data_IF_725088092159
#
_entry.id   IF_725088092159
#
_cell.length_a   1.000
_cell.length_b   1.000
_cell.length_c   1.000
_cell.angle_alpha   90.00
_cell.angle_beta   90.00
_cell.angle_gamma   90.00
#
_symmetry.space_group_name_H-M   'P 1'
#
loop_
_entity.id
_entity.type
_entity.pdbx_description
1 polymer ?
#
# COMPACT_ATOMS: atom_id res chain seq x y z
N UNK A 1 -23.27 -27.59 7.81
CA UNK A 1 -21.46 -27.76 7.77
C UNK A 1 -21.74 -25.89 8.42
N UNK A 2 -21.33 -26.56 9.84
CA UNK A 2 -20.92 -24.99 10.37
C UNK A 2 -19.69 -24.25 10.08
N UNK A 3 -19.91 -22.75 9.69
CA UNK A 3 -18.30 -22.18 9.01
C UNK A 3 -17.14 -22.17 10.36
N UNK A 4 -16.36 -22.64 10.25
CA UNK A 4 -15.03 -22.88 11.30
C UNK A 4 -14.84 -21.43 11.68
N UNK A 5 -14.80 -20.97 13.88
CA UNK A 5 -14.20 -20.11 13.76
C UNK A 5 -12.92 -18.82 13.17
N UNK A 6 -12.04 -19.86 12.39
CA UNK A 6 -11.18 -18.76 11.44
C UNK A 6 -12.17 -18.04 10.82
N UNK A 7 -12.76 -18.78 10.03
CA UNK A 7 -13.71 -18.16 8.45
C UNK A 7 -14.07 -16.70 8.66
N UNK A 8 -15.24 -16.53 10.06
CA UNK A 8 -15.68 -15.36 10.42
C UNK A 8 -14.87 -14.09 10.56
N UNK A 9 -13.52 -14.60 11.29
CA UNK A 9 -12.34 -13.60 11.99
C UNK A 9 -11.79 -12.64 10.46
N UNK A 10 -11.23 -13.57 9.48
CA UNK A 10 -10.88 -13.75 8.54
C UNK A 10 -12.19 -13.00 7.84
N UNK A 11 -13.17 -12.83 6.98
CA UNK A 11 -14.10 -12.09 6.67
C UNK A 11 -14.48 -10.79 7.06
N UNK A 12 -14.26 -10.56 8.27
CA UNK A 12 -14.14 -9.35 9.26
C UNK A 12 -13.37 -8.50 8.71
N UNK A 13 -11.97 -9.12 8.81
CA UNK A 13 -10.65 -8.06 8.34
C UNK A 13 -10.91 -7.80 6.83
N UNK A 14 -11.05 -8.83 6.14
CA UNK A 14 -10.98 -8.79 4.68
C UNK A 14 -12.32 -7.77 4.14
N UNK A 15 -13.61 -7.38 5.02
CA UNK A 15 -14.29 -6.24 4.88
C UNK A 15 -13.72 -5.16 5.27
N UNK A 16 -13.04 -5.30 6.52
CA UNK A 16 -12.85 -3.86 6.91
C UNK A 16 -11.46 -3.13 6.21
N UNK A 17 -10.63 -4.36 5.12
CA UNK A 17 -10.17 -3.57 4.82
C UNK A 17 -10.77 -3.07 3.05
N UNK A 18 -11.49 -3.85 3.15
CA UNK A 18 -12.19 -3.13 1.37
C UNK A 18 -13.37 -1.74 1.91
N UNK A 19 -13.77 -1.82 3.39
CA UNK A 19 -14.67 -0.87 3.17
C UNK A 19 -13.65 0.62 3.96
N UNK A 20 -12.45 0.60 4.28
CA UNK A 20 -11.22 1.30 4.48
C UNK A 20 -10.87 1.99 3.17
N UNK A 21 -10.52 0.81 2.34
CA UNK A 21 -10.33 1.39 0.64
C UNK A 21 -11.05 1.99 -0.02
N UNK A 22 -12.32 2.23 0.37
CA UNK A 22 -13.62 2.31 -0.42
C UNK A 22 -14.24 3.76 0.59
N UNK A 23 -14.32 3.76 1.55
CA UNK A 23 -14.74 4.68 2.15
C UNK A 23 -14.74 5.59 3.33
N UNK A 24 -12.67 5.29 3.73
CA UNK A 24 -11.96 5.91 5.07
C UNK A 24 -12.20 5.11 6.07
N UNK A 25 -11.77 5.57 7.18
CA UNK A 25 -11.75 4.82 8.74
C UNK A 25 -13.09 5.17 8.97
N UNK A 26 -13.43 6.61 9.22
CA UNK A 26 -14.54 7.20 9.85
C UNK A 26 -15.74 6.67 9.42
N UNK A 27 -15.63 5.79 8.29
CA UNK A 27 -17.03 5.32 7.91
C UNK A 27 -17.02 3.69 7.71
N UNK A 28 -16.03 3.06 8.30
CA UNK A 28 -15.63 1.99 8.41
C UNK A 28 -16.19 1.71 9.91
N UNK A 29 -17.64 1.61 10.12
CA UNK A 29 -17.67 0.79 11.54
C UNK A 29 -18.20 -0.65 11.54
N UNK A 30 -18.01 -1.08 12.76
CA UNK A 30 -18.41 -2.57 13.55
C UNK A 30 -19.73 -2.75 12.53
N UNK A 31 -20.92 -1.93 12.51
CA UNK A 31 -22.06 -2.83 11.75
C UNK A 31 -21.79 -2.57 10.43
N UNK A 32 -21.13 -1.72 9.53
CA UNK A 32 -20.86 -2.13 8.46
C UNK A 32 -20.29 -3.21 7.81
N UNK A 33 -19.24 -3.20 8.72
CA UNK A 33 -17.89 -4.82 8.88
C UNK A 33 -18.85 -6.19 8.64
N UNK A 34 -19.64 -6.28 9.74
CA UNK A 34 -20.55 -7.21 10.40
C UNK A 34 -21.48 -7.22 8.84
N UNK A 35 -22.00 -6.10 7.99
CA UNK A 35 -23.39 -6.66 7.24
C UNK A 35 -22.15 -6.62 5.97
N UNK A 36 -20.97 -6.13 5.84
CA UNK A 36 -20.30 -6.69 4.70
C UNK A 36 -19.83 -7.95 4.56
N UNK A 37 -19.37 -8.52 5.95
CA UNK A 37 -18.33 -9.72 6.18
C UNK A 37 -20.04 -10.93 6.16
N UNK A 38 -21.05 -10.70 6.86
CA UNK A 38 -22.03 -11.67 6.04
C UNK A 38 -21.64 -12.44 8.32
N UNK A 39 -20.97 -11.92 8.97
CA UNK A 39 -20.39 -12.80 10.13
C UNK A 39 -21.62 -12.48 11.63
N UNK A 40 -22.08 -13.40 12.11
CA UNK A 40 -22.87 -13.36 12.78
C UNK A 40 -22.44 -11.79 13.94
N UNK A 41 -23.50 -10.65 14.68
CA UNK A 41 -23.48 -9.66 15.49
C UNK A 41 -22.80 -10.26 16.36
N UNK A 42 -22.78 -11.21 17.32
CA UNK A 42 -22.22 -11.31 18.32
C UNK A 42 -20.98 -12.43 18.45
N UNK A 43 -20.09 -12.00 17.22
CA UNK A 43 -18.84 -12.63 17.04
C UNK A 43 -17.65 -11.46 17.18
N UNK A 44 -18.38 -10.49 16.76
CA UNK A 44 -17.11 -9.19 16.67
C UNK A 44 -16.73 -9.08 18.12
N UNK A 45 -16.95 -9.28 19.17
CA UNK A 45 -16.15 -8.70 20.40
C UNK A 45 -15.45 -9.80 21.03
N UNK A 46 -16.06 -10.93 20.47
CA UNK A 46 -14.83 -12.51 20.85
C UNK A 46 -13.96 -12.31 19.95
N UNK A 47 -14.08 -11.53 18.57
CA UNK A 47 -12.57 -11.84 17.96
C UNK A 47 -11.88 -10.71 18.02
N UNK A 48 -12.53 -9.57 18.87
CA UNK A 48 -11.83 -8.00 18.63
C UNK A 48 -12.55 -7.49 19.66
N UNK A 49 -11.97 -8.27 21.23
CA UNK A 49 -12.01 -7.20 22.70
C UNK A 49 -11.70 -5.48 22.27
N UNK A 50 -10.81 -5.77 22.10
CA UNK A 50 -10.75 -4.21 21.74
C UNK A 50 -11.05 -3.17 20.82
N UNK A 51 -12.64 -4.33 19.77
CA UNK A 51 -13.77 -3.20 19.33
C UNK A 51 -13.16 -3.11 17.77
N UNK A 52 -13.62 -1.87 17.68
CA UNK A 52 -13.35 -1.23 16.56
C UNK A 52 -11.88 -0.42 16.16
N UNK A 53 -11.06 -0.34 16.70
CA UNK A 53 -9.92 0.00 16.72
C UNK A 53 -8.82 -0.89 16.71
N UNK A 54 -8.76 -2.17 17.50
CA UNK A 54 -8.30 -3.53 17.08
C UNK A 54 -8.61 -3.98 15.62
N UNK A 55 -9.67 -3.91 14.97
CA UNK A 55 -10.02 -4.50 14.02
C UNK A 55 -9.72 -3.52 12.97
N UNK A 56 -9.72 -1.98 12.85
CA UNK A 56 -9.31 -1.48 11.77
C UNK A 56 -7.24 -1.47 11.68
N UNK A 57 -6.78 -1.61 13.11
CA UNK A 57 -5.39 -1.72 13.40
C UNK A 57 -5.03 -3.34 12.42
N UNK A 58 -5.85 -4.63 12.77
CA UNK A 58 -5.36 -5.22 11.89
C UNK A 58 -5.77 -5.57 10.81
N UNK A 59 -6.30 -5.10 10.19
CA UNK A 59 -7.21 -4.54 8.38
C UNK A 59 -5.72 -3.69 7.69
N UNK A 60 -5.49 -2.59 8.60
CA UNK A 60 -4.52 -2.00 8.44
C UNK A 60 -2.88 -3.00 8.28
N UNK A 61 -2.83 -3.90 8.99
CA UNK A 61 -1.82 -4.40 9.56
C UNK A 61 -1.65 -5.83 8.19
N UNK A 62 -2.65 -6.21 8.00
CA UNK A 62 -2.93 -7.40 6.68
C UNK A 62 -3.10 -6.64 5.33
N UNK A 63 -3.38 -5.55 4.87
CA UNK A 63 -3.24 -4.84 3.82
C UNK A 63 -1.98 -4.34 3.80
N UNK A 64 -1.06 -3.70 4.79
CA UNK A 64 0.18 -3.37 4.42
C UNK A 64 1.14 -4.76 4.04
N UNK A 65 0.60 -5.94 5.10
CA UNK A 65 1.49 -7.03 4.50
C UNK A 65 1.68 -7.52 3.09
N UNK A 66 0.20 -7.48 2.96
CA UNK A 66 0.20 -7.98 1.05
C UNK A 66 0.73 -7.22 0.46
N UNK A 67 0.61 -5.46 0.47
CA UNK A 67 1.80 -5.07 -0.29
C UNK A 67 2.84 -5.38 -0.60
N UNK A 68 3.17 -5.24 0.81
CA UNK A 68 5.00 -5.59 1.14
C UNK A 68 5.53 -6.50 1.03
N UNK A 69 4.45 -7.77 0.74
CA UNK A 69 4.96 -8.95 -0.03
C UNK A 69 4.85 -8.97 -1.76
N UNK A 70 3.79 -8.49 -1.82
CA UNK A 70 4.21 -7.70 -3.40
C UNK A 70 5.52 -7.10 -3.90
N UNK A 71 5.51 -6.17 -3.73
CA UNK A 71 7.02 -5.61 -3.29
C UNK A 71 7.94 -6.18 -3.30
N UNK A 72 8.31 -7.24 -2.50
CA UNK A 72 8.87 -8.03 -1.96
C UNK A 72 8.96 -9.27 -3.25
N UNK A 73 7.76 -9.54 -4.20
CA UNK A 73 8.01 -10.62 -4.85
C UNK A 73 8.26 -9.97 -6.04
N UNK A 74 8.08 -8.70 -6.46
CA UNK A 74 8.20 -8.09 -7.50
C UNK A 74 9.87 -7.70 -7.43
N UNK A 75 9.98 -7.37 -6.19
CA UNK A 75 11.63 -7.10 -6.62
C UNK A 75 12.71 -8.40 -6.65
N UNK A 76 12.29 -9.87 -6.55
CA UNK A 76 12.91 -10.95 -6.66
C UNK A 76 13.38 -10.89 -8.39
N UNK A 77 12.47 -9.90 -9.06
CA UNK A 77 12.97 -9.56 -10.75
C UNK A 77 14.48 -8.96 -10.69
N UNK A 78 15.30 -8.73 -10.81
CA UNK A 78 16.58 -8.57 -11.23
C UNK A 78 16.57 -7.04 -11.68
N UNK A 79 15.63 -6.11 -11.57
CA UNK A 79 15.49 -4.91 -12.54
C UNK A 79 14.37 -3.97 -11.53
N UNK A 80 14.84 -3.06 -11.65
CA UNK A 80 14.62 -1.97 -10.61
C UNK A 80 13.76 -1.34 -10.89
N UNK A 81 13.14 -1.35 -12.52
CA UNK A 81 12.38 -0.56 -13.59
C UNK A 81 11.36 -1.23 -13.61
N UNK A 82 11.34 -2.60 -13.34
CA UNK A 82 10.36 -3.60 -13.56
C UNK A 82 9.43 -3.90 -12.31
N UNK A 83 10.70 -3.96 -11.46
CA UNK A 83 9.67 -3.95 -9.80
C UNK A 83 8.98 -2.93 -9.37
N UNK A 84 9.57 -1.19 -9.88
CA UNK A 84 8.63 -0.11 -9.69
C UNK A 84 7.58 -0.45 -10.39
N UNK A 85 7.37 -0.80 -12.04
CA UNK A 85 6.51 -0.85 -12.85
C UNK A 85 5.34 -1.92 -12.12
N UNK A 86 5.71 -2.99 -11.78
CA UNK A 86 4.67 -3.82 -10.68
C UNK A 86 3.66 -3.35 -9.78
N UNK A 87 4.54 -2.34 -9.43
CA UNK A 87 4.00 -1.54 -8.04
C UNK A 87 3.43 -1.04 -8.73
N UNK A 88 3.36 0.26 -9.51
CA UNK A 88 2.27 1.00 -10.17
C UNK A 88 1.31 0.71 -10.68
N UNK A 89 1.46 -0.92 -11.48
CA UNK A 89 0.64 -1.88 -12.04
C UNK A 89 -0.19 -2.13 -11.06
N UNK A 90 0.07 -2.66 -9.91
CA UNK A 90 -1.13 -3.23 -9.29
C UNK A 90 -2.07 -2.32 -8.63
N UNK A 91 -1.27 -1.03 -8.31
CA UNK A 91 -2.37 0.39 -8.11
C UNK A 91 -3.57 0.78 -9.05
N UNK A 92 -2.85 0.43 -10.66
CA UNK A 92 -3.48 1.10 -11.42
C UNK A 92 -4.61 0.10 -11.75
N UNK A 93 -4.62 -1.68 -11.75
CA UNK A 93 -5.70 -2.94 -11.31
C UNK A 93 -6.53 -2.45 -11.09
N UNK A 94 -6.32 -1.99 -9.57
CA UNK A 94 -7.29 -2.06 -8.69
C UNK A 94 -8.46 -0.53 -8.19
N UNK A 95 -7.49 0.33 -8.82
CA UNK A 95 -8.31 1.43 -9.51
C UNK A 95 -9.29 1.14 -10.22
N UNK A 96 -9.15 0.30 -11.73
CA UNK A 96 -10.05 0.14 -12.52
C UNK A 96 -10.89 -0.72 -12.09
N UNK A 97 -10.86 -1.96 -11.58
CA UNK A 97 -11.59 -3.02 -10.93
C UNK A 97 -12.44 -2.50 -10.10
N UNK A 98 -12.52 -1.42 -9.62
CA UNK A 98 -13.13 -0.73 -8.17
C UNK A 98 -14.02 0.34 -8.99
N UNK A 99 -13.85 0.56 -10.24
CA UNK A 99 -14.55 1.91 -10.72
C UNK A 99 -14.23 3.18 -10.15
N UNK A 100 -12.92 3.09 -9.90
CA UNK A 100 -11.76 4.18 -9.28
C UNK A 100 -12.46 5.06 -7.68
N UNK A 101 -13.03 3.86 -7.17
CA UNK A 101 -13.56 3.91 -5.99
C UNK A 101 -12.66 3.57 -4.93
N UNK A 102 -11.94 2.33 -5.12
CA UNK A 102 -10.58 1.96 -4.19
C UNK A 102 -9.46 3.00 -3.98
N UNK A 103 -8.67 3.25 -2.74
CA UNK A 103 -7.55 3.83 -2.43
C UNK A 103 -6.94 3.00 -1.39
N UNK A 104 -5.85 3.78 -1.37
CA UNK A 104 -5.31 2.95 -0.32
C UNK A 104 -5.45 2.82 0.96
N UNK A 105 -5.71 1.42 1.89
CA UNK A 105 -6.56 1.35 3.33
C UNK A 105 -5.19 2.53 4.32
N UNK A 106 -4.04 2.28 3.95
CA UNK A 106 -2.96 3.04 4.52
C UNK A 106 -2.92 4.65 4.98
N UNK A 107 -3.37 4.94 3.66
CA UNK A 107 -3.59 6.47 3.62
C UNK A 107 -4.85 6.87 4.48
N UNK A 108 -5.81 6.16 4.07
CA UNK A 108 -7.08 6.37 4.64
C UNK A 108 -6.98 6.24 6.27
N UNK A 109 -6.13 5.96 6.22
CA UNK A 109 -5.91 5.73 8.14
C UNK A 109 -5.24 6.69 8.56
N UNK A 110 -4.30 6.85 7.65
CA UNK A 110 -3.23 8.20 7.99
C UNK A 110 -3.73 9.45 8.16
N UNK A 111 -4.62 9.58 7.07
CA UNK A 111 -5.18 11.03 6.91
C UNK A 111 -6.75 11.87 7.56
N UNK A 112 -7.13 10.64 8.12
CA UNK A 112 -8.13 11.09 9.56
C UNK A 112 -7.15 11.09 10.62
N UNK A 113 -7.67 12.14 11.02
CA UNK A 113 -8.02 12.48 12.69
C UNK A 113 -8.29 11.74 13.31
N UNK A 114 -7.48 11.03 14.45
CA UNK A 114 -8.52 9.80 15.08
C UNK A 114 -8.27 10.21 16.88
N UNK A 115 -8.45 11.21 17.39
CA UNK A 115 -8.33 11.38 19.07
C UNK A 115 -8.73 9.89 19.72
N UNK A 116 -9.37 9.40 19.38
CA UNK A 116 -9.96 7.95 19.75
C UNK A 116 -9.69 7.06 19.39
N UNK A 117 -8.10 6.59 18.85
CA UNK A 117 -7.45 5.75 17.97
C UNK A 117 -6.36 6.56 17.94
N UNK A 118 -5.43 7.10 18.62
CA UNK A 118 -4.15 7.85 18.56
C UNK A 118 -2.81 6.09 17.59
N UNK A 119 -3.25 5.06 18.33
CA UNK A 119 -2.44 4.06 17.74
C UNK A 119 -2.75 3.79 16.36
N UNK A 120 -3.56 4.42 15.64
CA UNK A 120 -3.57 4.01 14.11
C UNK A 120 -2.75 4.89 12.83
N UNK A 121 -2.03 5.95 13.27
CA UNK A 121 -1.37 6.68 12.54
C UNK A 121 0.03 6.09 12.52
N UNK A 122 0.53 5.62 14.22
CA UNK A 122 1.82 4.90 14.18
C UNK A 122 2.02 3.40 13.16
N UNK A 123 0.63 2.75 13.03
CA UNK A 123 0.66 1.49 12.80
C UNK A 123 0.67 2.25 10.73
N UNK A 124 -0.47 3.00 10.41
CA UNK A 124 0.25 3.69 9.19
C UNK A 124 1.56 3.86 9.03
N UNK A 125 2.14 4.18 9.39
CA UNK A 125 3.59 5.02 9.40
C UNK A 125 4.68 3.62 9.66
N UNK A 126 4.14 2.86 10.19
CA UNK A 126 5.17 1.37 9.87
C UNK A 126 4.97 0.64 8.28
N UNK A 127 3.64 0.67 8.28
CA UNK A 127 3.88 0.15 6.95
C UNK A 127 4.15 1.08 5.77
N UNK A 128 4.06 2.32 5.80
CA UNK A 128 4.77 3.06 5.01
C UNK A 128 6.08 2.85 4.95
N UNK A 129 7.13 2.56 5.89
CA UNK A 129 8.61 2.28 6.53
C UNK A 129 8.93 0.82 5.59
N UNK A 130 8.15 -0.06 5.66
CA UNK A 130 8.52 -1.55 5.56
C UNK A 130 8.38 -1.23 3.55
N UNK A 131 7.57 -0.60 3.36
CA UNK A 131 7.67 -0.49 1.48
C UNK A 131 8.82 0.29 1.53
N UNK A 132 9.48 1.64 1.86
CA UNK A 132 10.27 2.53 1.63
C UNK A 132 11.61 2.00 1.94
N UNK A 133 11.85 0.73 2.82
CA UNK A 133 12.86 -0.26 3.33
C UNK A 133 12.92 -1.13 2.20
N UNK A 134 11.82 -1.38 1.87
CA UNK A 134 11.84 -2.83 0.59
C UNK A 134 12.89 -2.11 -0.58
N UNK A 135 12.08 -0.94 -1.03
CA UNK A 135 12.49 -0.41 -2.22
C UNK A 135 13.71 0.08 -1.86
N UNK A 136 14.35 0.53 -0.95
CA UNK A 136 15.55 0.94 -0.58
C UNK A 136 16.53 0.11 -0.64
N UNK A 137 16.26 -1.35 -0.12
CA UNK A 137 17.16 -2.80 -0.03
C UNK A 137 17.56 -3.14 -1.48
N UNK A 138 16.18 -2.95 -2.39
CA UNK A 138 16.09 -2.90 -4.09
C UNK A 138 17.17 -2.16 -4.63
N UNK A 139 16.94 -0.84 -4.41
CA UNK A 139 18.44 0.33 -5.09
C UNK A 139 19.29 0.16 -4.73
N UNK A 140 19.78 -0.16 -3.26
CA UNK A 140 21.07 -0.54 -2.54
C UNK A 140 22.03 -1.60 -3.55
N UNK A 141 21.15 -2.83 -3.95
CA UNK A 141 21.10 -3.88 -4.35
C UNK A 141 22.11 -3.75 -5.76
N UNK A 142 21.46 -2.77 -6.54
CA UNK A 142 21.86 -2.17 -8.26
C UNK A 142 22.45 -0.69 -7.55
N UNK A 143 23.31 -0.28 -6.68
CA UNK A 143 24.67 0.33 -6.72
C UNK A 143 24.16 1.48 -6.46
N UNK A 144 23.13 1.85 -5.76
CA UNK A 144 22.95 3.18 -5.20
C UNK A 144 23.37 2.87 -3.95
N UNK A 145 23.49 4.32 -3.09
CA UNK A 145 24.05 4.72 -2.08
C UNK A 145 22.72 4.77 -1.06
N UNK A 146 23.07 4.08 0.25
CA UNK A 146 22.08 3.59 1.07
C UNK A 146 21.02 5.37 1.54
N UNK A 147 21.57 6.13 1.46
CA UNK A 147 21.01 7.41 1.62
C UNK A 147 20.28 7.85 0.46
N UNK A 148 20.82 7.70 -0.82
CA UNK A 148 19.95 7.90 -2.26
C UNK A 148 18.71 7.36 -2.44
N UNK A 149 19.06 5.52 -1.45
CA UNK A 149 17.82 4.67 -1.74
C UNK A 149 16.67 4.71 -0.94
N UNK A 150 17.26 5.39 0.41
CA UNK A 150 16.22 5.46 1.46
C UNK A 150 15.31 6.38 1.11
N UNK A 151 16.00 7.96 0.47
CA UNK A 151 15.23 9.24 -0.10
C UNK A 151 14.44 8.68 -1.53
N UNK A 152 15.31 7.97 -2.34
CA UNK A 152 14.20 7.47 -3.58
C UNK A 152 12.93 6.09 -3.16
N UNK A 153 13.33 5.71 -2.14
CA UNK A 153 12.21 4.52 -1.86
C UNK A 153 10.67 5.54 -1.29
N UNK A 154 11.40 6.68 -0.31
CA UNK A 154 10.22 7.14 -0.05
C UNK A 154 9.53 8.08 -1.10
N UNK A 155 10.54 8.65 -1.98
CA UNK A 155 9.66 9.18 -3.24
C UNK A 155 8.77 8.26 -4.21
N UNK A 156 9.34 7.09 -4.40
CA UNK A 156 8.34 6.16 -5.00
C UNK A 156 6.95 5.70 -4.10
N UNK A 157 7.11 5.66 -3.29
CA UNK A 157 5.82 5.52 -2.08
C UNK A 157 4.81 7.37 -2.26
N UNK A 158 5.32 8.18 -2.13
CA UNK A 158 4.85 9.17 -1.95
C UNK A 158 3.83 9.64 -3.72
N UNK A 159 4.71 9.65 -4.21
CA UNK A 159 3.96 9.39 -6.12
C UNK A 159 2.96 8.49 -6.43
N UNK A 160 3.64 7.08 -5.68
CA UNK A 160 2.11 6.25 -6.27
C UNK A 160 1.02 6.60 -5.41
N UNK A 161 0.99 6.75 -3.88
CA UNK A 161 0.47 7.51 -3.19
C UNK A 161 -1.10 8.88 -3.51
N UNK A 162 0.26 9.55 -3.92
CA UNK A 162 -0.50 10.92 -4.48
C UNK A 162 -1.23 10.65 -5.75
N UNK A 163 -0.65 9.80 -6.86
CA UNK A 163 -1.10 9.24 -7.93
C UNK A 163 -2.78 9.04 -7.62
N UNK A 164 -2.82 7.54 -6.80
CA UNK A 164 -4.11 7.15 -6.38
C UNK A 164 -5.04 8.10 -5.91
N UNK A 165 -5.08 9.11 -5.58
CA UNK A 165 -5.76 10.16 -5.07
C UNK A 165 -6.28 10.41 -6.27
N UNK A 166 -5.29 11.12 -7.05
CA UNK A 166 -5.85 11.94 -8.27
C UNK A 166 -6.58 11.11 -8.75
N UNK A 167 -6.18 10.04 -9.40
CA UNK A 167 -6.54 9.15 -10.17
C UNK A 167 -8.33 8.59 -9.53
N UNK A 168 -8.67 8.73 -7.79
CA UNK A 168 -9.52 8.71 -7.93
C UNK A 168 -10.85 9.84 -7.48
N UNK A 169 -10.03 11.33 -7.85
CA UNK A 169 -10.87 12.33 -7.71
C UNK A 169 -11.02 12.54 -9.42
N UNK A 170 -10.03 11.97 -10.64
CA UNK A 170 -10.29 12.43 -11.82
C UNK A 170 -11.18 11.31 -13.07
N UNK A 171 -11.15 9.96 -12.08
CA UNK A 171 -11.67 8.94 -12.26
C UNK A 171 -11.06 8.37 -13.47
N UNK A 172 -9.81 8.42 -14.05
CA UNK A 172 -8.79 8.09 -14.61
C UNK A 172 -7.58 7.53 -14.34
N UNK A 173 -6.45 6.72 -15.10
CA UNK A 173 -5.67 6.36 -14.88
C UNK A 173 -4.46 7.52 -15.79
N UNK A 174 -4.21 8.16 -16.29
CA UNK A 174 -3.72 9.02 -16.44
C UNK A 174 -2.67 9.66 -15.11
N UNK A 175 -3.16 10.14 -13.95
CA UNK A 175 -2.03 10.40 -13.07
C UNK A 175 -1.09 9.40 -12.72
N UNK A 176 -1.74 8.14 -12.92
CA UNK A 176 -0.78 6.95 -12.10
C UNK A 176 0.59 6.49 -13.35
N UNK A 177 -0.41 6.56 -14.19
CA UNK A 177 0.65 6.39 -15.57
C UNK A 177 1.78 7.37 -15.95
N UNK A 178 1.34 8.73 -15.83
CA UNK A 178 2.27 9.79 -15.42
C UNK A 178 3.26 9.68 -14.67
N UNK A 179 2.97 9.49 -13.11
CA UNK A 179 4.19 9.46 -12.09
C UNK A 179 4.66 8.11 -12.26
N UNK A 180 4.29 6.55 -12.81
CA UNK A 180 5.07 6.02 -13.42
C UNK A 180 6.24 6.08 -14.57
N UNK A 181 5.56 7.18 -15.79
CA UNK A 181 6.55 7.43 -16.45
C UNK A 181 8.01 8.35 -15.85
N UNK A 182 7.57 9.84 -15.36
CA UNK A 182 8.76 10.03 -14.64
C UNK A 182 9.68 9.40 -13.43
N UNK A 183 9.07 8.36 -12.91
CA UNK A 183 9.79 7.79 -12.14
C UNK A 183 10.51 6.83 -13.09
N UNK A 184 10.35 6.10 -13.85
CA UNK A 184 10.96 5.59 -14.67
C UNK A 184 12.39 6.05 -15.64
N UNK A 185 12.02 7.35 -15.47
CA UNK A 185 13.12 8.39 -16.33
C UNK A 185 14.08 9.23 -15.25
N UNK A 186 13.77 9.03 -13.95
CA UNK A 186 14.57 9.06 -12.87
C UNK A 186 15.03 8.06 -12.12
N UNK A 187 14.49 6.56 -12.81
CA UNK A 187 15.57 5.59 -12.47
C UNK A 187 16.60 5.05 -13.39
N UNK A 188 16.08 5.35 -14.65
CA UNK A 188 17.14 5.39 -15.83
C UNK A 188 18.25 6.21 -15.89
N UNK A 189 18.29 7.23 -15.57
CA UNK A 189 19.03 8.75 -15.05
C UNK A 189 19.79 8.01 -14.40
N UNK A 190 19.51 8.09 -13.24
CA UNK A 190 19.82 7.77 -11.88
C UNK A 190 20.88 6.37 -11.71
N UNK A 191 20.43 5.40 -12.30
CA UNK A 191 21.09 3.87 -12.88
C UNK A 191 21.77 3.89 -13.66
N UNK A 192 21.61 4.94 -14.10
CA UNK A 192 23.41 5.22 -15.27
C UNK A 192 24.44 6.21 -14.92
N UNK A 193 24.15 6.71 -13.92
CA UNK A 193 25.40 7.83 -13.21
C UNK A 193 25.47 6.83 -12.07
N UNK A 194 25.59 5.95 -11.61
CA UNK A 194 26.11 5.49 -10.32
C UNK A 194 27.78 5.48 -10.15
N UNK A 195 28.14 5.86 -9.53
CA UNK A 195 29.44 6.22 -8.74
C UNK A 195 30.09 4.96 -8.84
N UNK A 196 31.09 4.67 -10.09
CA UNK A 196 31.27 3.82 -10.03
C UNK A 196 31.40 3.37 -11.63
N UNK A 197 30.28 3.61 -12.40
CA UNK A 197 30.31 3.03 -13.47
C UNK A 197 31.45 4.20 -14.53
N UNK A 198 32.52 3.71 -14.68
CA UNK A 198 33.67 4.38 -15.39
C UNK A 198 33.15 4.62 -17.13
N UNK A 199 33.79 6.05 -17.89
CA UNK A 199 33.08 6.38 -18.98
C UNK A 199 33.02 4.99 -20.19
N UNK A 200 31.39 4.64 -20.03
CA UNK A 200 31.15 3.84 -21.40
C UNK A 200 32.33 3.77 -22.66
N UNK A 201 32.71 2.86 -23.39
CA UNK A 201 33.43 3.59 -24.36
C UNK A 201 32.56 4.20 -25.76
N UNK A 202 33.01 5.59 -25.81
CA UNK A 202 32.35 5.82 -26.61
C UNK A 202 32.04 5.09 -28.20
N UNK A 203 31.57 5.95 -29.18
CA UNK A 203 31.73 5.36 -30.60
C UNK A 203 32.70 5.90 -31.24
#
# INVERSE_FOLDING_TARGET
MTPRRSDSRNRMILSAVALLRENGASATSIDRVLAHSGAPRGSVYHHFPGGRTQLIHEAVALAGDFIADLIDAAMQADDPVAAVDAFFLLWRDRLVESDFRAGCPIVAVAVETNDDAPQLAPSAAAVFARWQEALAALFVRHGLTEERSRRLGSFVVAAVEGAVIMCRAERSTAPIEAAAAEIHDLLRHTLRDRPGAGPGPRP
#
